data_IF_747837428896
#
_entry.id   IF_747837428896
#
_cell.length_a   1.000
_cell.length_b   1.000
_cell.length_c   1.000
_cell.angle_alpha   90.00
_cell.angle_beta   90.00
_cell.angle_gamma   90.00
#
_symmetry.space_group_name_H-M   'P 1'
#
loop_
_entity.id
_entity.type
_entity.pdbx_description
1 polymer ?
#
# COMPACT_ATOMS: atom_id res chain seq x y z
N UNK A 1 3.79 9.81 -5.99
CA UNK A 1 3.57 9.10 -6.68
C UNK A 1 3.59 7.77 -6.73
N UNK A 2 2.59 7.21 -6.47
CA UNK A 2 2.46 5.57 -5.78
C UNK A 2 2.39 4.82 -7.10
N UNK A 3 2.35 3.61 -7.15
CA UNK A 3 2.86 2.38 -8.45
C UNK A 3 1.47 2.08 -8.68
N UNK A 4 0.54 1.76 -9.73
CA UNK A 4 -0.70 1.29 -9.28
C UNK A 4 -0.18 -0.09 -9.71
N UNK A 5 -1.23 -0.94 -8.67
CA UNK A 5 -0.91 -2.79 -9.47
C UNK A 5 -2.16 -3.46 -9.08
N UNK A 6 -2.28 -4.44 -9.76
CA UNK A 6 -3.98 -4.92 -10.12
C UNK A 6 -4.26 -5.99 -8.85
N UNK A 7 -3.07 -6.74 -7.99
CA UNK A 7 -3.22 -7.33 -6.82
C UNK A 7 -1.93 -6.61 -5.69
N UNK A 8 -1.93 -6.08 -5.13
CA UNK A 8 -1.35 -5.73 -4.01
C UNK A 8 -0.91 -6.71 -2.84
N UNK A 9 -1.97 -7.32 -2.63
CA UNK A 9 -1.16 -8.35 -2.06
C UNK A 9 -0.37 -9.70 -2.67
N UNK A 10 -0.30 -9.97 -3.63
CA UNK A 10 0.41 -10.73 -4.05
C UNK A 10 1.59 -9.79 -4.30
N UNK A 11 1.85 -8.56 -5.06
CA UNK A 11 2.61 -7.90 -5.00
C UNK A 11 3.84 -7.85 -3.71
N UNK A 12 2.91 -7.73 -2.52
CA UNK A 12 3.39 -7.21 -1.10
C UNK A 12 4.50 -8.76 -0.94
N UNK A 13 3.33 -9.79 -1.24
CA UNK A 13 4.23 -11.01 -0.73
C UNK A 13 5.53 -11.09 -2.00
N UNK A 14 5.72 -10.89 -3.11
CA UNK A 14 6.38 -11.46 -3.87
C UNK A 14 7.75 -10.21 -3.43
N UNK A 15 7.64 -9.26 -2.90
CA UNK A 15 8.71 -8.17 -2.51
C UNK A 15 9.18 -8.62 -1.43
N UNK A 16 8.20 -9.02 -0.17
CA UNK A 16 8.72 -9.45 1.17
C UNK A 16 9.40 -11.10 0.98
N UNK A 17 8.88 -12.09 -0.40
CA UNK A 17 9.97 -13.06 -0.75
C UNK A 17 11.53 -12.31 -1.09
N UNK A 18 11.53 -11.54 -1.35
CA UNK A 18 12.96 -10.65 -2.30
C UNK A 18 13.81 -10.19 -0.84
N UNK A 19 13.15 -10.01 0.00
CA UNK A 19 13.53 -9.42 1.28
C UNK A 19 13.35 -7.84 1.38
N UNK A 20 11.81 -7.81 0.93
CA UNK A 20 11.71 -6.00 1.12
C UNK A 20 10.72 -6.49 2.00
N UNK A 21 11.06 -5.05 2.99
CA UNK A 21 10.67 -4.62 4.40
C UNK A 21 9.81 -3.32 4.08
N UNK A 22 8.34 -3.78 4.78
CA UNK A 22 7.18 -2.90 4.21
C UNK A 22 6.83 -2.25 5.45
N UNK A 23 6.42 -1.02 5.84
CA UNK A 23 5.81 -0.28 7.24
C UNK A 23 4.91 -0.68 7.58
N UNK A 24 4.56 -0.86 8.12
CA UNK A 24 3.55 -1.18 9.52
C UNK A 24 2.74 -0.01 10.18
N UNK A 25 1.55 -0.07 10.33
CA UNK A 25 0.87 1.28 10.64
C UNK A 25 -0.15 0.88 11.33
N UNK A 26 -0.20 1.59 12.61
CA UNK A 26 -1.27 1.61 13.42
C UNK A 26 -2.08 2.49 13.93
N UNK A 27 -2.14 3.59 13.46
CA UNK A 27 -2.56 4.90 13.81
C UNK A 27 -4.14 4.61 13.36
N UNK A 28 -4.77 5.62 14.55
CA UNK A 28 -6.16 5.95 14.11
C UNK A 28 -6.37 6.48 12.81
N UNK A 29 -7.27 5.53 11.64
CA UNK A 29 -7.78 5.83 10.55
C UNK A 29 -6.91 5.69 9.60
N UNK A 30 -5.21 5.06 10.15
CA UNK A 30 -4.56 4.27 9.19
C UNK A 30 -3.95 2.52 9.77
N UNK A 31 -4.64 1.85 9.23
CA UNK A 31 -3.87 0.44 9.79
C UNK A 31 -3.71 -0.19 8.55
N UNK A 32 -2.05 -0.84 8.76
CA UNK A 32 -2.01 -2.42 7.73
C UNK A 32 -2.34 -3.33 8.20
N UNK A 33 -2.33 -3.95 7.75
CA UNK A 33 -2.75 -5.83 8.10
C UNK A 33 -1.98 -6.27 7.17
N UNK A 34 -1.12 -7.55 7.52
CA UNK A 34 -0.06 -7.95 6.16
C UNK A 34 0.27 -6.91 5.47
N UNK A 35 0.69 -5.92 6.12
CA UNK A 35 1.84 -4.66 5.30
C UNK A 35 1.23 -3.91 3.90
N UNK A 36 0.13 -4.55 4.25
CA UNK A 36 -0.91 -3.49 3.39
C UNK A 36 -2.46 -2.78 4.09
N UNK A 37 -2.35 -1.71 3.93
CA UNK A 37 -3.65 -0.66 4.39
C UNK A 37 -4.59 -0.57 3.58
N UNK A 38 -5.80 -0.65 4.20
CA UNK A 38 -6.96 -0.70 3.36
C UNK A 38 -7.16 0.63 3.87
N UNK A 39 -7.75 1.62 2.70
CA UNK A 39 -8.44 2.87 2.70
C UNK A 39 -9.45 2.91 2.30
N UNK A 40 -10.67 3.36 3.10
CA UNK A 40 -12.08 3.93 2.75
C UNK A 40 -11.90 4.78 2.26
N UNK A 41 -13.06 5.05 1.07
CA UNK A 41 -13.09 5.86 -0.02
C UNK A 41 -13.04 7.50 0.73
N UNK A 42 -11.81 7.66 0.77
CA UNK A 42 -11.58 8.98 1.51
C UNK A 42 -10.72 10.09 0.61
N UNK A 43 -10.67 9.50 -1.00
CA UNK A 43 -9.96 10.24 -2.33
C UNK A 43 -11.27 10.91 -2.85
N UNK A 44 -11.47 12.50 -2.80
CA UNK A 44 -12.51 13.35 -3.43
C UNK A 44 -12.48 13.03 -4.85
N UNK A 45 -10.64 12.74 -5.23
CA UNK A 45 -10.15 12.98 -6.71
C UNK A 45 -10.54 11.42 -7.79
N UNK A 46 -10.81 10.48 -6.78
CA UNK A 46 -11.17 9.02 -7.28
C UNK A 46 -12.45 8.40 -6.98
N UNK A 47 -13.43 9.30 -6.96
CA UNK A 47 -15.01 8.97 -7.20
C UNK A 47 -15.34 7.94 -5.35
N UNK A 48 -14.40 8.14 -4.71
CA UNK A 48 -15.01 7.59 -3.09
C UNK A 48 -14.45 5.87 -3.29
N UNK A 49 -13.84 5.65 -4.45
CA UNK A 49 -13.42 3.81 -4.31
C UNK A 49 -12.42 3.84 -3.26
N UNK A 50 -12.76 2.74 -2.33
CA UNK A 50 -11.91 2.11 -1.77
C UNK A 50 -10.16 1.58 -2.31
N UNK A 51 -8.93 1.90 -1.93
CA UNK A 51 -8.00 1.83 -2.17
C UNK A 51 -7.01 0.70 -0.81
N UNK A 52 -6.60 0.14 -1.90
CA UNK A 52 -5.88 -0.84 -0.74
C UNK A 52 -4.15 -0.09 -1.01
N UNK A 53 -3.28 0.28 -0.33
CA UNK A 53 -1.97 0.79 -0.01
C UNK A 53 -1.05 0.11 0.06
N UNK A 54 0.33 -0.25 0.13
CA UNK A 54 1.34 -0.57 0.87
C UNK A 54 2.47 0.49 0.94
N UNK A 55 3.81 0.03 1.64
CA UNK A 55 4.33 1.72 2.15
C UNK A 55 5.88 0.60 2.26
N UNK A 56 7.42 0.92 1.25
CA UNK A 56 8.06 0.19 1.90
C UNK A 56 9.36 1.77 1.54
N UNK A 57 10.74 1.16 2.02
CA UNK A 57 12.22 1.66 1.57
C UNK A 57 13.02 0.98 0.58
N UNK A 58 13.30 2.26 -0.17
CA UNK A 58 14.76 1.73 -1.17
C UNK A 58 15.56 1.59 -0.59
N UNK A 59 16.77 1.44 -1.04
CA UNK A 59 18.17 1.45 -0.08
C UNK A 59 18.62 2.95 -0.24
N UNK A 60 18.12 3.89 -0.66
CA UNK A 60 18.39 5.01 -1.00
C UNK A 60 17.88 5.69 0.70
N UNK A 61 16.86 5.11 1.24
CA UNK A 61 15.96 5.39 2.10
C UNK A 61 14.61 6.28 1.41
N UNK A 62 14.32 6.21 0.12
CA UNK A 62 13.39 6.80 -0.21
C UNK A 62 11.89 6.11 0.23
N UNK A 63 11.30 6.50 0.35
CA UNK A 63 9.49 6.49 0.50
C UNK A 63 8.71 6.06 -0.62
N UNK A 64 8.33 4.09 -1.05
CA UNK A 64 7.71 4.04 -1.72
C UNK A 64 6.52 3.49 -1.57
N UNK A 65 5.89 3.77 -2.63
CA UNK A 65 3.62 3.03 -2.70
C UNK A 65 3.44 2.95 -3.67
N UNK A 66 2.85 1.37 -3.56
CA UNK A 66 2.23 0.33 -4.46
C UNK A 66 0.94 0.72 -3.74
N UNK A 67 -0.29 0.76 -4.68
CA UNK A 67 -1.87 1.25 -4.18
C UNK A 67 -2.56 0.55 -5.40
N UNK A 68 -3.59 -0.03 -5.20
CA UNK A 68 -4.89 -0.87 -6.37
C UNK A 68 -5.81 0.02 -5.54
N UNK A 69 -6.93 0.12 -6.48
CA UNK A 69 -7.81 0.85 -6.48
C UNK A 69 -9.00 -0.27 -6.34
N UNK A 70 -9.57 -0.34 -5.26
CA UNK A 70 -10.90 -1.87 -5.57
C UNK A 70 -11.91 -1.08 -5.87
N UNK A 71 -11.87 -1.45 -6.73
CA UNK A 71 -13.02 -0.86 -7.73
C UNK A 71 -14.84 -2.67 -7.00
#
# INVERSE_FOLDING_TARGET
>A
MGREVSDIEATVRELRQRGVTFEEYGLPGLKTVNSVARIEGNYPSKAGAAEKGAWFRDNEGNLLAIGQTVS
#
